data_IF_875328140459
#
_entry.id   IF_875328140459
#
_cell.length_a   1.000
_cell.length_b   1.000
_cell.length_c   1.000
_cell.angle_alpha   90.00
_cell.angle_beta   90.00
_cell.angle_gamma   90.00
#
_symmetry.space_group_name_H-M   'P 1'
#
loop_
_entity.id
_entity.type
_entity.pdbx_description
1 polymer ?
#
# COMPACT_ATOMS: atom_id res chain seq x y z
N UNK A 1 12.75 -3.13 -25.14
CA UNK A 1 12.19 -1.76 -25.43
C UNK A 1 10.86 -1.82 -25.00
N UNK A 2 9.80 -3.02 -25.97
CA UNK A 2 8.62 -2.49 -25.50
C UNK A 2 7.79 -3.32 -24.74
N UNK A 3 8.53 -4.30 -23.64
CA UNK A 3 8.20 -5.15 -23.16
C UNK A 3 8.13 -4.15 -21.36
N UNK A 4 9.11 -3.52 -21.09
CA UNK A 4 9.59 -2.40 -20.09
C UNK A 4 8.61 -1.45 -19.45
N UNK A 5 8.36 -0.86 -21.75
CA UNK A 5 7.17 0.44 -21.39
C UNK A 5 5.79 -0.21 -20.85
N UNK A 6 5.41 -1.52 -21.54
CA UNK A 6 4.12 -1.88 -21.31
C UNK A 6 4.09 -2.39 -19.89
N UNK A 7 5.00 -2.56 -18.96
CA UNK A 7 4.34 -2.67 -17.63
C UNK A 7 4.51 -1.45 -17.09
N UNK A 8 5.64 -0.63 -17.14
CA UNK A 8 5.57 0.60 -16.82
C UNK A 8 4.33 1.48 -16.77
N UNK A 9 3.40 1.35 -18.54
CA UNK A 9 1.46 1.75 -18.36
C UNK A 9 0.94 1.01 -17.65
N UNK A 10 1.37 -0.23 -17.59
CA UNK A 10 0.08 -1.32 -16.97
C UNK A 10 0.35 -0.74 -15.10
N UNK A 11 1.60 -0.18 -14.87
CA UNK A 11 1.72 0.25 -13.33
C UNK A 11 1.25 1.60 -13.30
N UNK A 12 1.35 2.30 -14.07
CA UNK A 12 0.52 3.89 -14.07
C UNK A 12 -0.34 3.82 -14.41
N UNK A 13 -1.19 2.97 -14.89
CA UNK A 13 -2.89 2.46 -15.41
C UNK A 13 -3.41 2.63 -13.56
N UNK A 14 -2.50 1.37 -13.58
CA UNK A 14 -2.74 0.53 -11.91
C UNK A 14 -3.38 1.80 -10.93
N UNK A 15 -2.12 2.76 -11.00
CA UNK A 15 -2.29 3.80 -10.44
C UNK A 15 -3.51 4.75 -10.61
N UNK A 16 -3.48 4.80 -11.86
CA UNK A 16 -4.77 6.17 -12.20
C UNK A 16 -6.01 5.67 -11.58
N UNK A 17 -6.11 4.14 -11.70
CA UNK A 17 -7.37 3.65 -11.29
C UNK A 17 -8.38 3.71 -9.97
N UNK A 18 -7.79 3.96 -8.88
CA UNK A 18 -8.70 4.30 -7.56
C UNK A 18 -8.11 5.24 -6.86
N UNK A 19 -7.82 6.64 -6.55
CA UNK A 19 -8.10 7.21 -5.50
C UNK A 19 -8.68 6.48 -3.96
N UNK A 20 -9.59 5.93 -3.84
CA UNK A 20 -10.60 5.46 -3.18
C UNK A 20 -10.26 4.09 -2.37
N UNK A 21 -10.39 3.62 -1.22
CA UNK A 21 -10.34 2.39 -0.80
C UNK A 21 -10.93 1.46 -1.19
N UNK A 22 -10.47 0.29 -1.17
CA UNK A 22 -11.16 -0.87 -1.20
C UNK A 22 -11.98 -1.60 -0.52
N UNK A 23 -11.14 -1.93 0.72
CA UNK A 23 -11.81 -2.77 1.99
C UNK A 23 -12.74 -1.98 2.57
N UNK A 24 -13.74 -2.56 2.86
CA UNK A 24 -14.83 -1.55 3.94
C UNK A 24 -14.35 -0.85 4.95
N UNK A 25 -13.33 -1.83 5.76
CA UNK A 25 -13.15 -0.92 6.63
C UNK A 25 -12.26 0.36 6.70
N UNK A 26 -12.15 -0.01 5.57
CA UNK A 26 -11.07 1.22 5.15
C UNK A 26 -11.33 2.95 4.79
N UNK A 27 -13.07 1.64 3.66
CA UNK A 27 -13.36 3.08 3.16
C UNK A 27 -13.98 3.96 4.40
N UNK A 28 -14.94 3.26 5.28
CA UNK A 28 -15.74 4.18 6.21
C UNK A 28 -14.44 5.04 7.02
N UNK A 29 -12.99 4.54 7.08
CA UNK A 29 -12.10 5.38 7.68
C UNK A 29 -12.13 6.90 7.06
N UNK A 30 -12.29 6.51 5.77
CA UNK A 30 -11.84 7.75 4.15
C UNK A 30 -13.05 8.18 4.68
N UNK A 31 -14.28 7.94 4.38
CA UNK A 31 -15.52 8.42 3.85
C UNK A 31 -15.85 9.48 5.40
N UNK A 32 -15.32 8.98 6.51
CA UNK A 32 -15.49 9.87 7.86
C UNK A 32 -14.73 10.98 8.28
N UNK A 33 -13.24 10.77 7.27
CA UNK A 33 -12.35 11.83 7.48
C UNK A 33 -12.98 13.22 6.29
N UNK A 34 -13.00 12.31 5.32
CA UNK A 34 -13.30 13.17 4.31
C UNK A 34 -14.52 14.08 4.59
N UNK A 35 -15.93 13.53 5.38
CA UNK A 35 -16.77 14.56 5.68
C UNK A 35 -16.65 15.21 6.84
N UNK A 36 -15.49 15.04 7.87
CA UNK A 36 -15.22 15.73 8.81
C UNK A 36 -14.29 17.50 8.11
N UNK A 37 -13.25 16.82 7.68
CA UNK A 37 -12.38 17.89 7.03
C UNK A 37 -12.26 18.52 5.49
N UNK A 38 -13.59 17.40 4.58
CA UNK A 38 -13.16 17.85 3.24
C UNK A 38 -12.31 16.90 2.34
N UNK A 39 -11.85 17.33 1.28
CA UNK A 39 -10.70 16.28 0.52
C UNK A 39 -9.64 16.39 0.51
N UNK A 40 -8.69 15.03 0.75
CA UNK A 40 -8.00 14.67 0.84
C UNK A 40 -6.82 15.14 0.28
N UNK A 41 -6.67 16.68 -0.10
CA UNK A 41 -6.03 17.22 -0.39
C UNK A 41 -4.86 18.14 -0.32
N UNK A 42 -4.31 17.85 0.87
CA UNK A 42 -2.84 18.80 1.83
C UNK A 42 -2.44 17.64 2.52
N UNK A 43 -1.12 17.50 2.93
CA UNK A 43 -0.32 17.16 3.33
C UNK A 43 -0.75 16.85 5.42
N UNK A 44 -1.67 18.36 5.69
CA UNK A 44 -2.02 18.20 6.90
C UNK A 44 -3.19 17.47 7.18
N UNK A 45 -4.14 17.22 6.09
CA UNK A 45 -5.47 16.19 6.03
C UNK A 45 -4.83 14.73 5.56
N UNK A 46 -3.88 14.65 5.01
CA UNK A 46 -3.37 13.27 5.24
C UNK A 46 -3.26 12.35 6.15
N UNK A 47 -2.31 13.80 7.33
CA UNK A 47 -1.84 13.46 8.51
C UNK A 47 -3.17 12.91 9.20
N UNK A 48 -4.41 13.80 9.39
CA UNK A 48 -5.38 13.55 10.00
C UNK A 48 -6.37 12.13 9.80
N UNK A 49 -5.89 11.69 7.90
CA UNK A 49 -6.82 10.40 7.31
C UNK A 49 -5.44 9.37 8.31
N UNK A 50 -4.20 9.37 7.83
CA UNK A 50 -3.16 8.54 8.44
C UNK A 50 -3.77 8.02 10.08
N UNK A 51 -4.01 9.29 10.94
CA UNK A 51 -4.34 9.52 12.22
C UNK A 51 -5.59 8.30 12.35
N UNK A 52 -6.72 8.57 11.63
CA UNK A 52 -8.00 8.13 11.76
C UNK A 52 -7.94 6.41 11.46
N UNK A 53 -6.76 5.84 10.32
CA UNK A 53 -6.64 4.38 10.05
C UNK A 53 -6.10 4.09 11.33
N UNK A 54 -4.82 5.09 11.78
CA UNK A 54 -4.37 4.29 13.54
C UNK A 54 -5.60 3.79 14.69
N UNK A 55 -6.23 4.66 14.44
CA UNK A 55 -7.27 4.26 15.09
C UNK A 55 -8.06 3.42 15.76
N UNK A 56 -8.58 2.98 14.09
CA UNK A 56 -9.22 2.13 13.37
C UNK A 56 -8.47 0.65 13.30
N UNK A 57 -7.22 0.43 13.45
CA UNK A 57 -6.51 -0.31 13.16
C UNK A 57 -4.92 -0.10 14.10
N UNK A 58 -4.96 -0.84 15.38
CA UNK A 58 -3.99 -0.10 16.54
C UNK A 58 -2.45 -1.03 16.03
N UNK A 59 -2.63 -2.00 14.98
CA UNK A 59 -1.75 -2.41 13.82
C UNK A 59 -0.99 -1.66 12.86
N UNK A 60 -1.92 -0.09 12.66
CA UNK A 60 -1.12 0.76 11.63
C UNK A 60 0.06 1.36 12.44
N UNK A 61 1.19 1.41 12.42
CA UNK A 61 2.22 1.98 13.48
C UNK A 61 2.98 2.80 12.20
N UNK A 62 4.02 3.34 13.40
CA UNK A 62 4.74 4.23 12.08
C UNK A 62 5.90 3.25 11.35
N UNK A 63 5.74 1.86 11.49
CA UNK A 63 6.07 1.17 10.28
C UNK A 63 5.12 1.65 9.02
N UNK A 64 4.24 1.55 9.58
CA UNK A 64 3.55 1.59 7.82
C UNK A 64 3.42 2.58 7.53
N UNK A 65 3.77 4.28 7.91
CA UNK A 65 4.05 5.47 7.58
C UNK A 65 4.90 5.04 6.56
N UNK A 66 6.26 4.67 7.01
CA UNK A 66 7.52 4.59 6.80
C UNK A 66 7.79 3.83 5.28
N UNK A 67 6.78 2.85 5.41
CA UNK A 67 6.79 1.91 4.38
C UNK A 67 6.03 2.57 3.08
N UNK A 68 4.68 3.35 2.95
CA UNK A 68 3.85 4.01 2.68
C UNK A 68 5.32 5.21 1.91
N UNK A 69 5.61 5.89 2.72
CA UNK A 69 6.91 6.77 2.51
C UNK A 69 7.70 6.78 1.49
N UNK A 70 8.38 5.38 1.82
CA UNK A 70 9.03 4.52 0.61
C UNK A 70 8.45 4.62 -0.42
N UNK A 71 7.26 3.71 -1.03
CA UNK A 71 6.83 3.27 -1.72
C UNK A 71 6.74 4.92 -2.74
N UNK A 72 5.90 5.91 -2.00
CA UNK A 72 6.12 7.03 -2.91
C UNK A 72 7.23 7.26 -3.42
N UNK A 73 8.08 7.36 -2.25
CA UNK A 73 9.99 7.34 -2.96
C UNK A 73 10.04 6.49 -4.25
N UNK A 74 10.16 5.29 -4.06
CA UNK A 74 10.37 4.57 -5.20
C UNK A 74 9.67 5.21 -6.17
N UNK A 75 8.32 5.34 -6.40
CA UNK A 75 7.49 5.65 -7.78
C UNK A 75 7.65 7.48 -8.16
N UNK A 76 8.55 7.87 -7.49
CA UNK A 76 9.02 9.25 -7.64
C UNK A 76 10.38 9.20 -8.39
N UNK A 77 10.82 8.27 -8.35
CA UNK A 77 12.15 7.84 -8.57
C UNK A 77 12.01 6.58 -10.04
N UNK A 78 10.99 6.26 -10.13
CA UNK A 78 11.02 5.24 -11.48
C UNK A 78 11.05 5.51 -12.69
N UNK A 79 12.28 5.74 -12.90
CA UNK A 79 12.55 6.19 -14.13
C UNK A 79 13.97 5.69 -15.18
N UNK A 80 13.77 5.35 -16.48
CA UNK A 80 14.96 4.56 -17.11
C UNK A 80 16.37 5.75 -17.13
N UNK A 81 16.85 5.40 -17.58
CA UNK A 81 18.31 6.33 -18.00
C UNK A 81 18.38 6.21 -19.32
N UNK A 82 18.69 7.11 -19.91
CA UNK A 82 19.10 7.48 -21.12
C UNK A 82 19.89 6.42 -22.11
N UNK A 83 19.35 5.63 -23.23
CA UNK A 83 20.63 4.83 -23.60
C UNK A 83 21.58 5.40 -24.02
N UNK A 84 21.45 6.53 -24.29
CA UNK A 84 22.34 7.86 -25.37
C UNK A 84 23.45 7.70 -24.26
N UNK A 85 23.49 8.24 -22.82
CA UNK A 85 24.37 8.09 -21.57
C UNK A 85 25.60 6.69 -21.55
N UNK A 86 25.07 5.58 -21.98
CA UNK A 86 25.61 4.59 -22.13
C UNK A 86 26.41 4.30 -23.50
N UNK A 87 25.61 4.60 -24.35
CA UNK A 87 26.73 4.88 -26.13
C UNK A 87 27.55 5.74 -25.77
N UNK A 88 27.64 7.06 -25.35
CA UNK A 88 28.22 8.28 -25.18
C UNK A 88 28.81 8.86 -23.84
N UNK A 89 30.07 8.11 -23.25
CA UNK A 89 30.21 8.32 -21.92
C UNK A 89 30.46 9.70 -21.70
N UNK A 90 30.84 10.55 -22.65
CA UNK A 90 30.84 11.72 -22.27
C UNK A 90 29.64 12.84 -21.92
N UNK A 91 28.45 11.67 -22.46
CA UNK A 91 26.81 12.74 -22.42
C UNK A 91 26.76 12.81 -20.66
N UNK A 92 27.51 11.67 -19.86
CA UNK A 92 26.67 11.25 -18.52
C UNK A 92 28.22 10.64 -17.64
N UNK A 93 28.62 9.31 -17.95
CA UNK A 93 29.97 8.43 -17.12
C UNK A 93 30.67 9.45 -16.93
N UNK A 94 31.48 10.49 -17.89
CA UNK A 94 32.44 11.03 -17.68
C UNK A 94 32.19 12.95 -16.62
N UNK A 95 31.15 12.63 -16.82
CA UNK A 95 30.61 14.17 -16.04
C UNK A 95 31.28 14.43 -14.67
N UNK A 96 31.12 14.85 -13.64
CA UNK A 96 31.81 15.42 -12.11
C UNK A 96 30.01 15.21 -11.48
N UNK A 97 30.15 14.72 -10.21
CA UNK A 97 28.97 14.47 -9.19
C UNK A 97 27.86 15.20 -9.40
N UNK A 98 27.95 16.39 -9.39
CA UNK A 98 27.14 17.57 -9.40
C UNK A 98 26.52 17.66 -10.31
N UNK A 99 27.19 17.84 -12.01
CA UNK A 99 26.35 17.36 -12.92
C UNK A 99 25.27 16.13 -13.06
N UNK A 100 26.18 15.07 -12.91
CA UNK A 100 25.09 13.93 -12.85
C UNK A 100 24.14 14.43 -11.69
N UNK A 101 24.41 14.35 -10.84
CA UNK A 101 22.96 14.72 -9.71
C UNK A 101 21.93 15.42 -10.50
N UNK A 102 22.35 16.40 -10.62
CA UNK A 102 21.19 17.45 -10.93
C UNK A 102 20.63 16.67 -12.81
N UNK A 103 21.24 15.83 -13.62
CA UNK A 103 20.78 15.00 -14.98
C UNK A 103 19.65 14.42 -13.97
N UNK A 104 20.08 13.47 -13.15
CA UNK A 104 19.04 12.30 -12.30
C UNK A 104 17.81 13.40 -12.05
N UNK A 105 18.24 14.30 -11.19
CA UNK A 105 17.55 14.79 -10.51
C UNK A 105 15.91 15.26 -11.11
N UNK A 106 16.65 16.13 -12.80
CA UNK A 106 15.80 16.20 -13.99
C UNK A 106 14.70 14.92 -14.64
N UNK A 107 15.24 13.79 -14.18
CA UNK A 107 14.38 12.37 -14.36
C UNK A 107 13.19 12.39 -13.13
N UNK A 108 13.45 12.54 -12.35
CA UNK A 108 13.00 12.45 -11.11
C UNK A 108 11.26 12.98 -11.10
N UNK A 109 10.13 12.29 -10.87
CA UNK A 109 8.59 12.60 -10.81
C UNK A 109 8.25 13.55 -9.95
N UNK A 110 7.81 14.38 -9.56
CA UNK A 110 6.80 15.39 -8.51
C UNK A 110 6.41 14.75 -7.43
N UNK A 111 6.83 14.30 -5.73
CA UNK A 111 5.40 13.73 -5.93
C UNK A 111 4.09 14.78 -5.32
N UNK A 112 3.46 14.22 -5.57
CA UNK A 112 1.72 14.68 -5.91
C UNK A 112 1.31 14.36 -4.28
N UNK A 113 0.24 14.79 -4.06
CA UNK A 113 -1.12 14.79 -2.70
C UNK A 113 -1.35 13.00 -3.54
N UNK A 114 -1.70 13.71 -4.80
CA UNK A 114 -2.72 12.25 -5.35
C UNK A 114 -1.76 10.93 -4.90
N UNK A 115 -0.49 11.37 -5.56
CA UNK A 115 0.47 9.65 -4.88
C UNK A 115 0.54 9.16 -3.76
N UNK A 116 0.25 9.83 -2.68
CA UNK A 116 0.54 9.58 -1.57
C UNK A 116 -0.62 9.09 -1.03
N UNK A 117 -1.74 10.28 -1.35
CA UNK A 117 -3.22 9.06 -0.84
C UNK A 117 -3.41 7.94 -1.69
N UNK A 118 -3.41 7.44 -3.05
CA UNK A 118 -2.93 6.33 -3.17
C UNK A 118 -2.31 5.05 -2.76
N UNK A 119 -0.77 5.58 -2.35
CA UNK A 119 -0.06 4.84 -1.92
C UNK A 119 -0.29 4.77 0.08
N UNK A 120 -1.57 5.48 0.54
CA UNK A 120 -1.91 5.28 1.81
C UNK A 120 -3.04 4.10 1.72
N UNK A 121 -3.46 4.53 0.62
CA UNK A 121 -4.84 3.48 0.54
C UNK A 121 -4.42 1.89 0.03
N UNK A 122 -3.39 1.96 -1.21
CA UNK A 122 -2.78 0.32 -1.46
C UNK A 122 -2.05 -0.19 0.00
N UNK A 123 -1.67 0.90 0.85
CA UNK A 123 -0.99 0.02 1.86
C UNK A 123 -2.06 -0.44 2.92
N UNK A 124 -3.20 0.69 3.21
CA UNK A 124 -3.77 0.79 4.42
C UNK A 124 -5.02 -0.74 3.97
N UNK A 125 -5.45 -0.71 2.81
CA UNK A 125 -6.24 -1.95 2.07
C UNK A 125 -5.43 -3.52 2.12
N UNK A 126 -4.19 -3.23 2.03
CA UNK A 126 -3.35 -4.35 2.23
C UNK A 126 -3.47 -4.82 3.94
N UNK A 127 -3.60 -3.84 4.36
CA UNK A 127 -3.72 -4.24 6.12
C UNK A 127 -5.06 -4.85 6.36
N UNK A 128 -5.92 -3.88 6.64
CA UNK A 128 -7.22 -4.59 6.20
C UNK A 128 -7.71 -5.64 5.87
N UNK A 129 -7.61 -6.21 4.68
CA UNK A 129 -7.68 -7.30 4.38
C UNK A 129 -7.13 -8.43 4.77
N UNK A 130 -5.82 -8.11 5.16
CA UNK A 130 -5.33 -9.30 6.31
C UNK A 130 -5.80 -9.80 7.58
N UNK A 131 -6.38 -8.56 8.09
CA UNK A 131 -6.89 -8.33 9.51
C UNK A 131 -8.41 -9.69 9.15
N UNK A 132 -9.20 -8.95 8.60
CA UNK A 132 -10.43 -10.00 8.34
C UNK A 132 -10.19 -11.48 7.95
N UNK A 133 -9.24 -11.26 7.12
CA UNK A 133 -9.46 -12.84 6.44
C UNK A 133 -8.31 -13.83 7.94
N UNK A 134 -7.55 -13.40 8.78
CA UNK A 134 -6.95 -13.79 9.91
C UNK A 134 -8.14 -13.98 11.11
N UNK A 135 -8.79 -12.92 11.02
CA UNK A 135 -9.92 -13.13 12.19
C UNK A 135 -10.85 -14.38 11.71
N UNK A 136 -11.11 -14.05 10.82
CA UNK A 136 -12.26 -15.39 9.71
C UNK A 136 -11.15 -16.26 9.99
N UNK A 137 -10.15 -17.03 9.69
CA UNK A 137 -9.67 -18.18 9.63
C UNK A 137 -9.28 -18.44 11.49
N UNK A 138 -9.65 -17.62 12.25
CA UNK A 138 -9.00 -18.02 13.41
C UNK A 138 -10.68 -18.65 14.40
N UNK A 139 -11.99 -18.01 13.93
CA UNK A 139 -13.06 -18.61 14.34
C UNK A 139 -13.38 -19.90 13.15
N UNK A 140 -13.17 -19.94 12.11
CA UNK A 140 -13.36 -20.98 11.17
C UNK A 140 -12.41 -22.48 11.70
N UNK A 141 -11.33 -21.88 12.33
CA UNK A 141 -10.57 -23.15 13.54
C UNK A 141 -11.36 -23.47 14.37
N UNK A 142 -11.60 -22.64 15.56
CA UNK A 142 -12.28 -22.90 16.52
C UNK A 142 -13.80 -23.05 16.38
N UNK A 143 -14.26 -22.96 15.31
CA UNK A 143 -15.96 -23.89 14.69
C UNK A 143 -15.54 -25.28 14.85
N UNK A 144 -14.57 -25.72 13.67
CA UNK A 144 -14.11 -27.16 13.99
C UNK A 144 -13.51 -27.61 14.67
N UNK A 145 -12.84 -27.21 15.88
CA UNK A 145 -13.34 -27.43 16.63
C UNK A 145 -13.85 -27.71 18.17
N UNK A 146 -15.28 -26.91 18.08
CA UNK A 146 -16.05 -27.26 19.00
C UNK A 146 -17.01 -28.50 18.21
N UNK A 147 -17.01 -28.59 16.90
CA UNK A 147 -17.48 -29.88 16.49
C UNK A 147 -17.19 -30.83 16.50
N UNK A 148 -15.47 -31.07 16.73
CA UNK A 148 -15.13 -32.21 16.98
C UNK A 148 -14.83 -32.73 18.67
N UNK A 149 -14.76 -31.69 19.48
CA UNK A 149 -15.37 -32.06 20.50
C UNK A 149 -17.05 -32.23 21.68
N UNK A 150 -17.76 -31.87 20.45
CA UNK A 150 -18.97 -32.03 20.81
C UNK A 150 -18.78 -33.84 20.00
N UNK A 151 -18.57 -34.38 18.53
CA UNK A 151 -18.20 -35.51 18.44
C UNK A 151 -17.88 -36.48 19.60
N UNK A 152 -16.95 -35.80 19.98
CA UNK A 152 -16.08 -36.76 20.69
C UNK A 152 -16.28 -37.06 22.06
N UNK A 153 -17.78 -36.29 22.29
CA UNK A 153 -18.23 -36.42 23.88
C UNK A 153 -19.83 -36.97 23.25
N UNK A 154 -19.90 -36.83 22.29
CA UNK A 154 -21.10 -37.78 21.86
C UNK A 154 -21.13 -39.33 21.65
N UNK A 155 -19.79 -39.65 20.82
CA UNK A 155 -18.92 -40.88 21.06
C UNK A 155 -18.28 -41.83 22.46
N UNK A 156 -18.36 -40.90 23.53
CA UNK A 156 -17.79 -40.86 24.52
C UNK A 156 -19.04 -41.99 25.65
N UNK A 157 -20.07 -40.73 25.21
CA UNK A 157 -21.00 -41.05 26.26
C UNK A 157 -21.80 -42.66 25.54
N UNK A 158 -21.80 -42.62 24.04
CA UNK A 158 -22.13 -43.93 23.84
C UNK A 158 -21.51 -45.23 23.62
N UNK A 159 -20.40 -44.94 24.41
CA UNK A 159 -19.25 -46.48 24.69
C UNK A 159 -19.79 -46.80 26.25
N UNK A 160 -20.00 -45.77 27.33
CA UNK A 160 -19.96 -45.88 28.37
C UNK A 160 -21.62 -46.32 29.09
N UNK A 161 -22.52 -46.05 28.64
CA UNK A 161 -23.65 -46.74 28.32
C UNK A 161 -23.90 -47.69 27.64
#
# INVERSE_FOLDING_TARGET
LYAAQEIEKAVAASFESHGKPHEEGLLRVYDRVADEIGPLDTIAKLGTYLKGIQEADARFTGRAIKNITDAVKVRAMDFELPDEWMEKPDLFLFRDYETKKAMIDELRQPITIDMVLQEINRYADSEFRYADKSDEAAIEAMIRDYGRTEEAKRRYLERKG
#
